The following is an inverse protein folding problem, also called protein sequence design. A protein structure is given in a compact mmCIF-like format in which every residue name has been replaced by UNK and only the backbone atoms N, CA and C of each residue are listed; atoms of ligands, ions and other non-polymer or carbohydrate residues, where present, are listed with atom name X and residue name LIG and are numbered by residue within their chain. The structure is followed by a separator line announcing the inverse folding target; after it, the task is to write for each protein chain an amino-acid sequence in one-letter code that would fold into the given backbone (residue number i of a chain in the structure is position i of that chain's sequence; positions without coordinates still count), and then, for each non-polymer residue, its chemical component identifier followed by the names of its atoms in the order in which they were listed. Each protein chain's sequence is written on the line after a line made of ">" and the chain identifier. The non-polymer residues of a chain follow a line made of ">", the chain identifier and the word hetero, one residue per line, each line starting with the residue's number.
data_IF_612085756053
#
_entry.id   IF_612085756053
#
_cell.length_a   1.000
_cell.length_b   1.000
_cell.length_c   1.000
_cell.angle_alpha   90.00
_cell.angle_beta   90.00
_cell.angle_gamma   90.00
#
_symmetry.space_group_name_H-M   'P 1'
#
loop_
_entity.id
_entity.type
_entity.pdbx_description
1 polymer ?
#
# COMPACT_ATOMS: atom_id res chain seq x y z
N UNK A 1 3.02 8.82 27.33
CA UNK A 1 2.26 9.71 26.12
C UNK A 1 2.37 8.50 25.26
N UNK A 2 1.00 8.22 24.84
CA UNK A 2 1.22 6.78 23.60
C UNK A 2 2.02 7.77 22.52
N UNK A 3 3.21 7.25 21.36
CA UNK A 3 3.35 7.70 20.53
C UNK A 3 2.12 7.05 19.17
N UNK A 4 1.77 8.22 18.66
CA UNK A 4 0.85 7.89 17.33
C UNK A 4 1.69 7.73 16.78
N UNK A 5 2.57 6.04 15.86
CA UNK A 5 2.76 6.55 14.64
C UNK A 5 1.76 6.73 13.66
N UNK A 6 2.16 7.85 12.54
CA UNK A 6 1.26 7.47 11.44
C UNK A 6 1.83 7.33 10.36
N UNK A 7 1.23 7.21 9.46
CA UNK A 7 2.00 6.67 8.02
C UNK A 7 2.28 7.81 7.24
N UNK A 8 2.37 9.24 8.13
CA UNK A 8 3.01 10.45 7.53
C UNK A 8 3.95 10.54 8.58
N UNK A 9 4.66 10.00 9.00
CA UNK A 9 6.27 10.27 9.87
C UNK A 9 7.53 9.85 8.49
N UNK A 10 6.97 9.44 7.21
CA UNK A 10 7.74 9.51 6.47
C UNK A 10 9.14 10.63 6.03
N UNK A 11 10.48 10.51 6.50
CA UNK A 11 11.12 11.44 5.97
C UNK A 11 11.69 10.95 4.45
N UNK A 12 10.99 9.98 3.89
CA UNK A 12 11.66 9.38 2.52
C UNK A 12 11.05 9.22 1.38
N UNK A 13 9.79 10.32 1.07
CA UNK A 13 8.94 9.84 0.26
C UNK A 13 9.18 9.69 -1.21
N UNK A 14 9.90 8.95 -1.75
CA UNK A 14 10.58 8.68 -3.18
C UNK A 14 9.12 9.19 -4.22
N UNK A 15 9.40 10.08 -5.30
CA UNK A 15 8.42 10.42 -6.11
C UNK A 15 8.26 9.11 -6.68
N UNK A 16 7.06 9.34 -7.34
CA UNK A 16 6.09 8.08 -7.78
C UNK A 16 7.18 7.43 -8.95
N UNK A 17 7.93 8.35 -9.60
CA UNK A 17 9.08 8.37 -10.99
C UNK A 17 10.25 7.33 -10.35
N UNK A 18 10.67 7.45 -9.05
CA UNK A 18 11.58 7.21 -8.59
C UNK A 18 11.25 5.48 -8.93
N UNK A 19 10.02 5.11 -8.80
CA UNK A 19 9.52 3.63 -8.83
C UNK A 19 9.51 2.88 -10.13
N UNK A 20 10.12 3.70 -10.87
CA UNK A 20 9.53 3.27 -12.61
C UNK A 20 8.52 3.62 -13.50
N UNK A 21 7.71 4.42 -12.28
CA UNK A 21 6.32 5.00 -12.95
C UNK A 21 6.51 6.14 -13.68
N UNK A 22 6.01 5.81 -15.31
CA UNK A 22 5.74 7.09 -15.85
C UNK A 22 4.90 8.12 -15.89
N UNK A 23 4.93 9.65 -15.56
CA UNK A 23 4.23 10.42 -16.30
C UNK A 23 3.60 10.39 -17.31
N UNK A 24 3.78 9.16 -18.14
CA UNK A 24 3.02 9.71 -19.69
C UNK A 24 2.06 8.49 -19.35
N UNK A 25 1.93 7.82 -18.31
CA UNK A 25 0.59 7.15 -17.80
C UNK A 25 -0.12 8.08 -17.15
N UNK A 26 -1.58 8.27 -17.86
CA UNK A 26 -2.25 9.11 -17.58
C UNK A 26 -2.63 9.58 -16.53
N UNK A 27 -3.11 8.12 -15.71
CA UNK A 27 -3.27 7.65 -14.43
C UNK A 27 -2.54 8.22 -13.33
N UNK A 28 -1.23 7.74 -13.64
CA UNK A 28 -0.16 7.84 -12.53
C UNK A 28 -0.09 9.69 -12.64
N UNK A 29 -0.31 9.98 -13.40
CA UNK A 29 -0.07 11.86 -13.70
C UNK A 29 -1.49 12.48 -13.10
N UNK A 30 -2.57 11.97 -13.45
CA UNK A 30 -3.41 12.26 -12.54
C UNK A 30 -3.88 12.35 -10.77
N UNK A 31 -3.18 11.16 -10.76
CA UNK A 31 -2.72 11.08 -9.33
C UNK A 31 -1.31 11.53 -8.61
N UNK A 32 -0.48 11.89 -9.56
CA UNK A 32 0.58 13.22 -8.91
C UNK A 32 -0.06 14.52 -8.86
N UNK A 33 -0.83 14.90 -10.07
CA UNK A 33 -1.50 15.75 -10.09
C UNK A 33 -2.31 16.45 -8.86
N UNK A 34 -3.01 15.07 -8.13
CA UNK A 34 -4.04 15.88 -6.84
C UNK A 34 -3.41 15.31 -5.71
N UNK A 35 -2.50 14.31 -5.20
CA UNK A 35 -1.86 14.33 -3.97
C UNK A 35 -0.27 14.46 -3.91
N UNK A 36 0.39 15.33 -4.95
CA UNK A 36 1.94 15.31 -4.91
C UNK A 36 2.49 14.45 -5.55
N UNK A 37 3.86 14.67 -5.80
CA UNK A 37 5.06 13.17 -6.59
C UNK A 37 5.12 12.59 -5.36
N UNK A 38 5.24 12.77 -3.97
CA UNK A 38 5.24 11.63 -3.39
C UNK A 38 4.03 11.06 -3.22
N UNK A 39 2.74 11.41 -3.53
CA UNK A 39 1.30 11.27 -2.84
C UNK A 39 1.24 11.48 -1.23
N UNK A 40 1.87 12.78 -0.98
CA UNK A 40 2.43 13.31 0.60
C UNK A 40 0.75 14.15 0.96
N UNK A 41 -0.09 14.41 -0.10
CA UNK A 41 -1.08 14.58 0.28
C UNK A 41 -2.51 13.24 0.16
N UNK A 42 -1.92 12.67 0.18
CA UNK A 42 -2.69 11.59 0.57
C UNK A 42 -3.53 11.56 2.03
N UNK A 43 -4.99 10.97 2.29
CA UNK A 43 -4.74 10.86 3.39
C UNK A 43 -4.55 9.35 3.87
N UNK A 44 -4.28 9.05 4.99
CA UNK A 44 -3.78 7.54 5.14
C UNK A 44 -4.83 6.55 5.31
N UNK A 45 -6.31 6.99 5.21
CA UNK A 45 -7.65 5.56 4.81
C UNK A 45 -7.78 5.72 3.51
N UNK A 46 -7.12 6.83 2.83
CA UNK A 46 -7.31 6.60 1.31
C UNK A 46 -6.44 5.52 0.61
N UNK A 47 -4.74 6.19 1.42
CA UNK A 47 -3.71 5.29 0.93
C UNK A 47 -3.21 3.61 1.54
N UNK A 48 -4.59 3.39 2.58
CA UNK A 48 -4.94 2.23 2.85
C UNK A 48 -5.74 1.44 1.93
N UNK A 49 -6.72 1.92 1.86
CA UNK A 49 -7.88 1.78 0.82
C UNK A 49 -7.40 1.29 -0.78
N UNK A 50 -6.59 2.63 -1.42
CA UNK A 50 -5.76 2.40 -2.40
C UNK A 50 -4.90 0.93 -2.62
N UNK A 51 -3.90 0.90 -1.29
CA UNK A 51 -3.24 -0.26 -1.31
C UNK A 51 -3.99 -1.46 -1.43
N UNK A 52 -5.02 -1.61 -0.86
CA UNK A 52 -5.92 -3.11 -0.65
C UNK A 52 -6.28 -3.15 -2.23
N UNK A 53 -6.87 -2.45 -2.70
CA UNK A 53 -7.44 -2.17 -4.51
C UNK A 53 -6.14 -2.46 -5.52
N UNK A 54 -5.23 -1.98 -5.51
CA UNK A 54 -4.13 -2.01 -6.53
C UNK A 54 -3.58 -3.63 -5.70
N UNK A 55 -3.37 -4.31 -4.72
CA UNK A 55 -2.68 -5.19 -4.66
C UNK A 55 -4.15 -6.45 -4.91
N UNK A 56 -5.49 -6.47 -4.52
CA UNK A 56 -5.85 -7.32 -5.25
C UNK A 56 -6.13 -7.23 -6.63
N UNK A 57 -6.15 -6.04 -7.25
CA UNK A 57 -6.06 -6.11 -8.85
C UNK A 57 -4.69 -6.62 -9.29
N UNK A 58 -3.68 -6.27 -8.44
CA UNK A 58 -2.33 -7.45 -9.50
C UNK A 58 -1.97 -8.62 -8.95
N UNK A 59 -2.95 -8.91 -7.62
CA UNK A 59 -3.18 -10.37 -7.78
C UNK A 59 -3.38 -10.85 -8.61
N UNK A 60 -4.93 -10.49 -9.22
CA UNK A 60 -6.07 -11.19 -10.09
C UNK A 60 -5.26 -11.42 -11.14
N UNK A 61 -4.32 -10.55 -11.56
CA UNK A 61 -3.53 -10.01 -13.02
C UNK A 61 -2.15 -11.26 -13.03
N UNK A 62 -2.05 -11.72 -12.11
CA UNK A 62 -0.89 -12.61 -11.48
C UNK A 62 -1.43 -13.81 -12.46
N UNK A 63 -0.29 -14.10 -13.07
CA UNK A 63 -0.42 -15.34 -14.23
C UNK A 63 0.02 -16.82 -13.44
N UNK A 64 -1.31 -16.98 -12.36
CA UNK A 64 -0.52 -17.81 -11.55
C UNK A 64 -2.42 -18.86 -11.35
N UNK A 65 -2.23 -19.85 -12.14
CA UNK A 65 -3.11 -20.69 -11.50
C UNK A 65 -3.45 -21.06 -10.56
N UNK A 66 -2.66 -21.05 -9.28
CA UNK A 66 -2.29 -21.51 -8.09
C UNK A 66 -3.22 -20.35 -6.74
N UNK A 67 -4.21 -20.74 -6.10
CA UNK A 67 -5.03 -20.19 -5.10
C UNK A 67 -3.82 -19.39 -4.36
N UNK A 68 -4.28 -18.56 -3.03
CA UNK A 68 -3.49 -18.42 -2.21
C UNK A 68 -2.61 -19.62 -1.45
N UNK A 69 -1.76 -19.91 -0.51
CA UNK A 69 -1.50 -20.72 0.19
C UNK A 69 -2.62 -21.08 1.22
N UNK A 70 -2.61 -22.40 2.07
CA UNK A 70 -3.31 -22.47 3.43
C UNK A 70 -2.60 -21.68 4.44
N UNK A 71 -1.51 -21.76 4.06
CA UNK A 71 -0.29 -20.62 5.63
C UNK A 71 -1.24 -19.10 5.21
N UNK A 72 -1.08 -18.66 4.16
CA UNK A 72 -1.84 -17.21 3.53
C UNK A 72 -3.13 -17.15 4.31
N UNK A 73 -3.96 -17.87 3.69
CA UNK A 73 -5.22 -17.99 4.04
C UNK A 73 -5.68 -18.31 5.83
N UNK A 74 -4.88 -18.90 6.56
CA UNK A 74 -4.41 -18.52 8.11
C UNK A 74 -4.38 -17.59 8.63
N UNK A 75 -3.52 -16.65 7.66
CA UNK A 75 -3.07 -15.55 8.55
C UNK A 75 -4.11 -14.40 8.15
N UNK A 76 -4.77 -14.10 6.82
CA UNK A 76 -5.52 -13.64 6.36
C UNK A 76 -6.95 -13.69 7.61
N UNK A 77 -7.53 -15.25 8.41
CA UNK A 77 -8.97 -15.24 9.16
C UNK A 77 -8.73 -14.75 9.97
N UNK A 78 -7.19 -14.39 10.53
CA UNK A 78 -6.68 -13.80 11.87
C UNK A 78 -6.28 -12.49 12.18
N UNK A 79 -6.31 -11.85 10.97
CA UNK A 79 -5.93 -10.53 10.81
C UNK A 79 -6.66 -9.40 11.53
N UNK A 80 -7.80 -9.90 11.97
CA UNK A 80 -8.09 -9.45 13.09
C UNK A 80 -8.17 -9.06 14.57
N UNK A 81 -6.56 -10.63 15.14
CA UNK A 81 -5.67 -10.17 15.81
C UNK A 81 -4.81 -8.86 16.02
N UNK A 82 -4.72 -8.43 15.08
CA UNK A 82 -3.72 -7.40 14.81
C UNK A 82 -4.48 -5.80 15.03
N UNK A 83 -3.55 -5.28 15.94
CA UNK A 83 -4.07 -3.28 15.85
C UNK A 83 -3.93 -3.30 14.56
N UNK A 84 -4.34 -1.98 14.22
CA UNK A 84 -4.12 -1.19 13.26
C UNK A 84 -2.77 -0.69 12.86
N UNK A 85 -2.30 -0.21 13.79
CA UNK A 85 -0.80 0.38 13.55
C UNK A 85 0.33 -1.24 13.44
N UNK A 86 -0.27 -2.42 14.29
CA UNK A 86 0.70 -3.67 13.81
C UNK A 86 0.39 -3.86 12.04
N UNK A 87 -0.79 -3.70 11.49
CA UNK A 87 -1.37 -3.92 10.19
C UNK A 87 -0.48 -2.94 9.37
N UNK A 88 -0.44 -1.99 10.27
CA UNK A 88 0.45 -1.17 8.84
C UNK A 88 2.17 -1.57 9.08
N UNK A 89 2.61 -1.55 10.05
CA UNK A 89 4.22 -2.07 10.20
C UNK A 89 3.96 -3.47 9.15
N UNK A 90 3.04 -4.62 9.18
CA UNK A 90 3.21 -5.81 8.48
C UNK A 90 2.87 -5.43 7.10
N UNK A 91 2.37 -4.28 6.60
CA UNK A 91 2.23 -4.08 4.98
C UNK A 91 3.66 -3.49 4.62
N UNK A 92 4.25 -2.71 5.51
CA UNK A 92 5.76 -2.42 5.43
C UNK A 92 6.90 -3.44 5.44
N UNK A 93 6.14 -4.33 5.88
CA UNK A 93 7.58 -5.79 6.20
C UNK A 93 7.11 -6.39 4.48
N UNK A 94 6.44 -6.30 4.15
CA UNK A 94 5.40 -7.13 3.09
C UNK A 94 6.45 -6.51 1.66
N UNK A 95 6.83 -5.04 1.50
CA UNK A 95 6.97 -4.61 0.58
C UNK A 95 8.28 -3.67 0.67
N UNK A 96 9.45 -4.88 1.67
CA UNK A 96 10.75 -4.08 1.61
C UNK A 96 11.27 -5.15 0.67
#
# INVERSE_FOLDING_TARGET
>A
MKTVHTLKDIKMAHPVGFYSLSHDNALIKDMCETWGEGLEKMSESDTLWLIARVAHEAWLACDTDSPPSNESESVWNRLHELKQWEKIALIKAMVQ
#
